data_IF_382304206489
#
_entry.id   IF_382304206489
#
_cell.length_a   1.000
_cell.length_b   1.000
_cell.length_c   1.000
_cell.angle_alpha   90.00
_cell.angle_beta   90.00
_cell.angle_gamma   90.00
#
_symmetry.space_group_name_H-M   'P 1'
#
loop_
_entity.id
_entity.type
_entity.pdbx_description
1 polymer ?
#
# COMPACT_ATOMS: atom_id res chain seq x y z
N UNK A 1 -8.02 22.51 47.16
CA UNK A 1 -7.78 23.26 46.18
C UNK A 1 -6.11 22.97 45.50
N UNK A 2 -5.03 23.25 46.01
CA UNK A 2 -3.68 22.65 45.59
C UNK A 2 -3.76 21.67 44.87
N UNK A 3 -3.78 20.48 46.19
CA UNK A 3 -4.01 18.54 45.75
C UNK A 3 -4.63 18.24 44.26
N UNK A 4 -5.92 19.19 44.27
CA UNK A 4 -6.78 18.63 43.46
C UNK A 4 -6.55 18.87 41.54
N UNK A 5 -5.66 20.14 41.92
CA UNK A 5 -5.14 20.85 40.39
C UNK A 5 -4.06 19.75 40.15
N UNK A 6 -2.71 19.25 41.12
CA UNK A 6 -2.27 18.47 40.67
C UNK A 6 -2.47 17.49 40.08
N UNK A 7 -3.58 16.72 40.83
CA UNK A 7 -4.03 15.40 40.10
C UNK A 7 -4.74 15.63 38.94
N UNK A 8 -5.43 16.90 38.62
CA UNK A 8 -5.93 17.33 36.86
C UNK A 8 -4.51 17.44 36.17
N UNK A 9 -3.59 17.89 36.92
CA UNK A 9 -2.06 18.08 35.72
C UNK A 9 -1.43 16.78 35.67
N UNK A 10 -1.48 16.24 36.52
CA UNK A 10 -0.64 14.34 36.12
C UNK A 10 -1.82 13.71 35.34
N UNK A 11 -3.19 13.63 35.62
CA UNK A 11 -4.03 13.33 34.81
C UNK A 11 -4.11 13.43 32.76
N UNK A 12 -3.77 14.66 33.38
CA UNK A 12 -4.04 15.38 31.59
C UNK A 12 -2.61 15.00 30.73
N UNK A 13 -1.34 15.13 31.18
CA UNK A 13 -0.04 14.94 31.39
C UNK A 13 0.07 13.23 30.82
N UNK A 14 -0.50 12.37 31.61
CA UNK A 14 -0.94 11.07 31.40
C UNK A 14 -1.59 10.47 29.73
N UNK A 15 -2.73 11.10 29.95
CA UNK A 15 -3.44 11.09 28.62
C UNK A 15 -2.73 11.25 27.32
N UNK A 16 -1.61 12.67 27.36
CA UNK A 16 -1.26 12.69 26.47
C UNK A 16 0.21 12.24 26.12
N UNK A 17 1.08 11.76 26.77
CA UNK A 17 1.84 10.40 26.50
C UNK A 17 1.11 9.07 26.26
N UNK A 18 -0.54 8.52 26.32
CA UNK A 18 -0.77 7.65 25.60
C UNK A 18 -1.11 7.29 23.81
N UNK A 19 -0.85 8.85 23.80
CA UNK A 19 -0.92 9.00 22.12
C UNK A 19 -0.25 8.07 20.75
N UNK A 20 -0.73 7.00 20.75
CA UNK A 20 0.41 6.10 19.96
C UNK A 20 -0.12 6.63 18.57
N UNK A 21 0.67 7.85 18.09
CA UNK A 21 0.36 8.25 16.34
C UNK A 21 0.09 7.02 15.64
N UNK A 22 -1.24 6.51 14.97
CA UNK A 22 -1.41 5.66 14.33
C UNK A 22 -0.34 5.55 12.81
N UNK A 23 0.41 4.83 12.46
CA UNK A 23 1.20 4.92 11.37
C UNK A 23 0.72 5.14 10.34
N UNK A 24 0.87 6.21 10.08
CA UNK A 24 0.52 6.95 8.34
C UNK A 24 0.86 6.54 7.22
N UNK A 25 0.00 5.72 6.48
CA UNK A 25 0.62 4.86 5.67
C UNK A 25 0.53 5.74 4.56
N UNK A 26 1.45 5.65 3.42
CA UNK A 26 1.45 6.02 2.48
C UNK A 26 1.51 5.77 1.24
N UNK A 27 0.64 6.55 0.14
CA UNK A 27 0.42 5.11 -0.92
C UNK A 27 0.99 6.15 -2.34
N UNK A 28 1.80 5.68 -3.32
CA UNK A 28 2.32 5.95 -4.39
C UNK A 28 2.31 5.40 -5.75
N UNK A 29 1.91 6.03 -7.22
CA UNK A 29 1.59 4.93 -7.89
C UNK A 29 2.08 5.47 -9.30
N UNK A 30 3.19 4.49 -9.31
CA UNK A 30 4.30 4.57 -10.34
C UNK A 30 4.08 3.92 -11.69
N UNK A 31 4.63 4.96 -12.94
CA UNK A 31 4.01 4.34 -14.17
C UNK A 31 5.69 3.42 -14.32
N UNK A 32 5.18 2.14 -14.45
CA UNK A 32 6.58 0.92 -14.37
C UNK A 32 7.17 1.00 -15.94
N UNK A 33 6.20 0.78 -17.00
CA UNK A 33 6.63 0.42 -18.69
C UNK A 33 5.18 0.56 -19.09
N UNK A 34 5.88 1.34 -20.10
CA UNK A 34 4.53 1.16 -21.49
C UNK A 34 4.79 -0.03 -22.72
N UNK A 35 4.13 -0.57 -23.24
CA UNK A 35 3.96 -1.90 -24.22
C UNK A 35 2.99 -1.54 -25.27
N UNK A 36 3.78 -0.48 -26.06
CA UNK A 36 2.42 0.21 -27.01
C UNK A 36 1.11 0.99 -26.66
N UNK A 37 0.26 0.48 -26.69
CA UNK A 37 -0.67 1.78 -26.13
C UNK A 37 -0.92 1.16 -24.30
N UNK A 38 -0.57 0.22 -24.14
CA UNK A 38 -0.48 -0.37 -22.73
C UNK A 38 0.30 0.68 -21.58
N UNK A 39 -0.18 0.50 -20.55
CA UNK A 39 0.92 1.53 -19.51
C UNK A 39 0.72 0.69 -18.44
N UNK A 40 1.31 -0.12 -18.38
CA UNK A 40 1.88 -0.82 -16.62
C UNK A 40 2.30 0.31 -15.62
N UNK A 41 1.38 0.17 -14.37
CA UNK A 41 1.61 0.92 -13.28
C UNK A 41 1.69 0.09 -11.84
N UNK A 42 2.68 0.59 -11.01
CA UNK A 42 2.40 -0.37 -10.06
C UNK A 42 2.25 0.92 -8.63
N UNK A 43 1.74 0.04 -7.76
CA UNK A 43 0.96 0.96 -6.11
C UNK A 43 2.14 0.60 -5.39
N UNK A 44 2.82 1.51 -4.61
CA UNK A 44 3.90 1.19 -3.50
C UNK A 44 3.13 2.05 -2.25
N UNK A 45 3.10 1.04 -1.52
CA UNK A 45 2.57 0.98 -0.06
C UNK A 45 3.79 1.58 0.96
N UNK A 46 3.98 2.17 1.78
CA UNK A 46 5.20 2.74 2.76
C UNK A 46 4.59 3.09 4.03
N UNK A 47 4.88 2.73 5.21
CA UNK A 47 4.95 3.52 6.64
C UNK A 47 5.46 4.80 6.42
N UNK A 48 5.18 5.80 6.58
CA UNK A 48 5.59 7.15 6.90
C UNK A 48 6.21 7.10 8.49
N UNK A 49 7.27 6.33 8.82
CA UNK A 49 8.23 6.35 9.81
C UNK A 49 8.99 7.53 9.52
N UNK A 50 10.28 8.31 10.42
CA UNK A 50 10.75 8.89 10.82
C UNK A 50 11.92 7.49 10.43
N UNK A 51 13.50 8.37 9.56
CA UNK A 51 14.28 7.47 9.28
C UNK A 51 14.19 6.40 8.57
N UNK A 52 14.09 6.71 7.32
CA UNK A 52 13.70 5.76 5.87
C UNK A 52 15.19 4.76 5.94
N UNK A 53 16.08 4.11 6.71
CA UNK A 53 17.03 3.27 5.97
C UNK A 53 16.59 2.68 4.60
N UNK A 54 17.80 2.54 3.40
CA UNK A 54 17.61 2.65 2.51
C UNK A 54 17.52 0.65 2.30
N UNK A 55 17.62 0.03 3.16
CA UNK A 55 17.66 -1.42 3.11
C UNK A 55 16.27 -1.90 3.85
N UNK A 56 15.28 -1.65 3.42
CA UNK A 56 14.23 -2.32 4.07
C UNK A 56 13.35 -3.46 2.88
N UNK A 57 13.43 -4.96 4.09
CA UNK A 57 12.35 -6.30 3.20
C UNK A 57 10.82 -5.44 2.07
N UNK A 58 11.13 -5.85 1.15
CA UNK A 58 10.40 -5.57 -0.30
C UNK A 58 9.29 -7.05 -0.33
N UNK A 59 7.74 -6.60 -0.23
CA UNK A 59 6.92 -7.71 -0.76
C UNK A 59 6.45 -7.31 -2.23
N UNK A 60 6.36 -7.84 -2.91
CA UNK A 60 6.24 -7.80 -4.22
C UNK A 60 4.86 -8.40 -3.90
N UNK A 61 3.74 -7.62 -4.45
CA UNK A 61 2.40 -8.44 -4.50
C UNK A 61 1.82 -8.15 -6.18
N UNK A 62 1.17 -9.82 -6.29
CA UNK A 62 0.99 -9.69 -7.92
C UNK A 62 -1.03 -10.38 -7.70
N UNK A 63 -1.38 -9.27 -8.08
CA UNK A 63 -2.96 -9.33 -7.53
C UNK A 63 -3.26 -10.78 -8.48
N UNK A 64 -4.19 -11.93 -8.29
CA UNK A 64 -4.62 -12.56 -8.79
C UNK A 64 -6.17 -12.57 -9.81
N UNK A 65 -6.57 -13.95 -10.38
CA UNK A 65 -8.04 -14.15 -11.77
C UNK A 65 -7.07 -14.82 -12.65
N UNK A 66 -6.15 -15.50 -12.80
CA UNK A 66 -6.09 -16.52 -13.67
C UNK A 66 -5.73 -15.83 -14.87
N UNK A 67 -4.94 -14.46 -14.85
CA UNK A 67 -4.64 -13.88 -16.11
C UNK A 67 -5.99 -13.58 -17.06
N UNK A 68 -7.01 -13.79 -16.62
CA UNK A 68 -8.34 -13.50 -17.00
C UNK A 68 -9.38 -12.38 -16.37
N UNK A 69 -8.86 -12.10 -15.31
CA UNK A 69 -9.31 -11.09 -14.45
C UNK A 69 -8.31 -10.54 -13.47
N UNK A 70 -9.00 -9.88 -12.49
CA UNK A 70 -8.01 -8.95 -11.28
C UNK A 70 -7.67 -7.61 -11.61
N UNK A 71 -7.89 -6.57 -10.80
CA UNK A 71 -7.42 -5.82 -10.65
C UNK A 71 -6.65 -4.93 -9.62
N UNK A 72 -5.84 -4.49 -9.72
CA UNK A 72 -5.01 -3.84 -8.97
C UNK A 72 -5.28 -2.96 -8.00
N UNK A 73 -6.16 -2.11 -7.89
CA UNK A 73 -6.37 -1.63 -6.95
C UNK A 73 -7.72 -1.83 -5.93
N UNK A 74 -7.83 -3.10 -6.16
CA UNK A 74 -9.24 -3.87 -5.58
C UNK A 74 -9.15 -3.45 -4.03
N UNK A 75 -10.16 -3.08 -3.36
CA UNK A 75 -10.60 -2.64 -2.50
C UNK A 75 -10.14 -3.44 -0.96
N UNK A 76 -10.33 -5.11 -1.74
CA UNK A 76 -10.11 -6.09 -0.90
C UNK A 76 -9.24 -6.36 -0.21
N UNK A 77 -8.09 -6.18 -1.10
CA UNK A 77 -6.79 -5.76 -0.54
C UNK A 77 -6.06 -5.14 0.32
N UNK A 78 -6.84 -3.69 0.59
CA UNK A 78 -6.65 -2.91 1.35
C UNK A 78 -5.99 -3.39 2.48
N UNK A 79 -6.85 -4.60 3.35
CA UNK A 79 -6.67 -4.96 5.04
C UNK A 79 -5.24 -5.46 5.05
N UNK A 80 -5.23 -6.52 4.13
CA UNK A 80 -3.85 -7.25 4.08
C UNK A 80 -2.42 -6.12 4.00
N UNK A 81 -2.67 -5.63 2.72
CA UNK A 81 -1.10 -3.93 2.53
C UNK A 81 -1.23 -3.43 4.28
N UNK A 82 -1.96 -2.98 4.42
CA UNK A 82 -2.18 -2.30 5.99
C UNK A 82 -1.85 -2.83 7.05
N UNK A 83 -1.42 -4.10 6.88
CA UNK A 83 -1.49 -5.12 7.77
C UNK A 83 0.23 -5.63 7.45
N UNK A 84 0.50 -5.86 6.45
CA UNK A 84 1.80 -6.08 6.25
C UNK A 84 2.90 -4.32 6.13
N UNK A 85 2.17 -3.62 5.91
CA UNK A 85 3.61 -2.40 6.34
C UNK A 85 3.08 -1.91 7.48
N UNK A 86 2.38 -1.40 8.19
CA UNK A 86 1.98 -1.26 9.41
C UNK A 86 3.10 -2.40 10.66
N UNK A 87 2.77 -3.75 10.46
CA UNK A 87 2.56 -4.63 10.98
C UNK A 87 4.05 -5.42 11.38
N UNK A 88 4.37 -5.75 9.77
CA UNK A 88 5.50 -6.26 9.77
C UNK A 88 6.50 -5.45 9.03
N UNK A 89 6.62 -4.08 9.02
CA UNK A 89 7.60 -3.21 8.60
C UNK A 89 7.76 -3.57 7.36
N UNK A 90 7.23 -4.33 6.62
CA UNK A 90 7.46 -4.06 4.99
C UNK A 90 6.71 -2.86 3.99
N UNK A 91 8.00 -2.61 3.02
CA UNK A 91 7.16 -2.26 1.76
C UNK A 91 6.95 -3.18 1.33
N UNK A 92 5.72 -2.56 0.51
CA UNK A 92 4.81 -3.10 -0.12
C UNK A 92 5.09 -2.51 -2.29
N UNK A 93 5.05 -3.31 -2.96
CA UNK A 93 5.44 -3.07 -4.62
C UNK A 93 3.95 -3.95 -5.05
N UNK A 94 3.05 -3.11 -5.94
CA UNK A 94 1.99 -4.21 -6.74
C UNK A 94 2.00 -3.53 -7.90
N UNK A 95 2.36 -4.68 -9.05
CA UNK A 95 2.43 -4.54 -10.39
C UNK A 95 0.94 -4.72 -10.99
N UNK A 96 0.42 -3.81 -12.04
CA UNK A 96 -0.85 -4.06 -12.87
C UNK A 96 -0.66 -3.36 -14.22
N UNK A 97 -1.38 -4.03 -15.61
CA UNK A 97 -1.16 -3.25 -16.67
C UNK A 97 -2.48 -2.71 -17.04
N UNK A 98 -2.87 -1.56 -17.58
CA UNK A 98 -3.46 -0.34 -17.79
C UNK A 98 -3.48 -0.23 -19.46
N UNK A 99 -5.09 -0.12 -20.46
CA UNK A 99 -4.58 0.49 -20.90
C UNK A 99 -5.11 1.87 -21.55
N UNK A 100 -4.58 2.92 -22.19
CA UNK A 100 -5.01 4.27 -22.49
C UNK A 100 -6.26 4.53 -23.14
N UNK A 101 -6.62 2.99 -23.77
CA UNK A 101 -7.74 3.21 -24.31
C UNK A 101 -8.91 2.88 -23.68
N UNK A 102 -9.50 3.93 -22.97
CA UNK A 102 -11.01 3.92 -22.08
C UNK A 102 -11.69 2.93 -21.36
N UNK A 103 -11.00 1.89 -21.26
CA UNK A 103 -11.71 0.28 -21.35
C UNK A 103 -10.92 -0.47 -20.29
N UNK A 104 -11.42 -0.36 -18.83
CA UNK A 104 -10.59 -1.30 -17.57
C UNK A 104 -11.16 -2.53 -18.55
N UNK A 105 -9.86 -3.03 -18.36
CA UNK A 105 -9.32 -4.41 -19.25
C UNK A 105 -10.15 -5.30 -18.50
N UNK A 106 -11.30 -5.95 -18.29
CA UNK A 106 -12.26 -7.22 -18.68
C UNK A 106 -11.16 -8.05 -19.21
N UNK A 107 -10.42 -8.61 -18.50
CA UNK A 107 -10.05 -10.08 -19.27
C UNK A 107 -9.83 -10.41 -20.87
N UNK A 108 -9.53 -9.44 -21.67
CA UNK A 108 -9.16 -10.31 -23.33
C UNK A 108 -8.40 -11.33 -22.93
N UNK A 109 -8.56 -12.42 -23.22
CA UNK A 109 -7.63 -13.43 -23.08
C UNK A 109 -6.95 -13.24 -24.70
N UNK A 110 -5.90 -12.60 -24.98
CA UNK A 110 -4.99 -12.81 -26.09
C UNK A 110 -4.32 -14.06 -25.94
N UNK A 111 -3.71 -14.81 -27.12
CA UNK A 111 -3.71 -15.84 -27.79
C UNK A 111 -2.24 -16.08 -27.22
N UNK A 112 -2.50 -17.23 -26.14
CA UNK A 112 -1.22 -17.92 -25.95
C UNK A 112 0.35 -17.35 -26.19
N UNK A 113 1.26 -17.32 -25.16
CA UNK A 113 2.82 -16.98 -25.45
C UNK A 113 3.22 -18.61 -26.24
N UNK A 114 3.72 -18.52 -26.91
CA UNK A 114 4.78 -19.21 -27.28
C UNK A 114 5.90 -19.43 -26.88
N UNK A 115 6.11 -20.31 -26.17
CA UNK A 115 7.49 -20.64 -25.54
C UNK A 115 8.54 -21.30 -26.39
N UNK A 116 10.16 -20.08 -26.87
CA UNK A 116 10.71 -20.37 -27.34
C UNK A 116 11.88 -20.85 -25.86
#
# INVERSE_FOLDING_TARGET
MKKAIYLLLVSMLFVTACTEQAPRIAKYTDLYAVKGTDSLFLDRYTAVSVEQDDARPCLVFVFGGGFIAGERDAERYLPFFHYMVIRVRRGIDRLSSWSEAGRRVRGTSHPKYDAR
#
